data_IF_855446880686
#
_entry.id   IF_855446880686
#
_cell.length_a   1.000
_cell.length_b   1.000
_cell.length_c   1.000
_cell.angle_alpha   90.00
_cell.angle_beta   90.00
_cell.angle_gamma   90.00
#
_symmetry.space_group_name_H-M   'P 1'
#
loop_
_entity.id
_entity.type
_entity.pdbx_description
1 polymer ?
#
# COMPACT_ATOMS: atom_id res chain seq x y z
N UNK A 1 -14.59 8.36 29.88
CA UNK A 1 -12.81 8.59 29.43
C UNK A 1 -13.04 8.11 28.11
N UNK A 2 -12.68 9.03 26.81
CA UNK A 2 -12.30 9.21 25.95
C UNK A 2 -11.23 8.09 25.52
N UNK A 3 -11.18 6.86 25.38
CA UNK A 3 -10.21 5.88 24.80
C UNK A 3 -9.82 6.42 23.49
N UNK A 4 -9.06 7.50 23.67
CA UNK A 4 -8.60 8.11 22.70
C UNK A 4 -7.74 7.18 21.31
N UNK A 5 -8.96 6.76 21.00
CA UNK A 5 -8.60 5.08 19.36
C UNK A 5 -8.14 6.33 18.72
N UNK A 6 -7.00 6.15 17.81
CA UNK A 6 -6.27 6.96 16.94
C UNK A 6 -7.37 6.99 15.78
N UNK A 7 -7.61 8.44 15.14
CA UNK A 7 -8.73 8.36 14.52
C UNK A 7 -8.55 7.38 13.39
N UNK A 8 -9.29 6.76 12.44
CA UNK A 8 -8.77 6.17 11.44
C UNK A 8 -8.58 7.61 10.25
N UNK A 9 -7.78 7.96 10.24
CA UNK A 9 -7.07 9.18 9.40
C UNK A 9 -6.59 8.60 8.09
N UNK A 10 -6.61 8.93 6.80
CA UNK A 10 -5.57 9.34 5.70
C UNK A 10 -4.31 10.65 6.26
N UNK A 11 -2.97 9.96 5.50
CA UNK A 11 -2.52 8.98 5.30
C UNK A 11 -2.11 7.86 6.43
N UNK A 12 -2.31 6.45 5.56
CA UNK A 12 -2.16 5.56 6.78
C UNK A 12 -0.64 5.78 6.76
N UNK A 13 0.35 5.08 7.77
CA UNK A 13 1.60 5.38 8.23
C UNK A 13 2.55 4.50 6.91
N UNK A 14 3.43 5.48 6.52
CA UNK A 14 4.49 4.72 5.44
C UNK A 14 5.13 3.48 6.35
N UNK A 15 5.62 3.16 4.83
CA UNK A 15 6.67 1.93 5.38
C UNK A 15 8.02 2.69 5.93
N UNK A 16 8.15 1.90 7.04
CA UNK A 16 9.17 2.12 7.69
C UNK A 16 10.64 0.96 7.83
N UNK A 17 11.61 1.75 7.46
CA UNK A 17 12.26 0.97 7.30
C UNK A 17 13.45 0.47 7.97
N UNK A 18 14.10 -0.62 7.67
CA UNK A 18 14.89 -1.06 8.54
C UNK A 18 15.88 -1.42 8.38
N UNK A 19 17.00 -1.42 10.05
CA UNK A 19 18.61 -1.23 9.37
C UNK A 19 18.49 -3.01 9.37
N UNK A 20 20.18 -3.14 8.97
CA UNK A 20 20.15 -4.42 7.97
C UNK A 20 20.74 -5.31 9.63
N UNK A 21 20.13 -6.56 9.81
CA UNK A 21 21.41 -7.26 11.19
C UNK A 21 22.34 -6.97 10.39
N UNK A 22 23.22 -7.31 11.54
CA UNK A 22 24.76 -7.19 11.37
C UNK A 22 25.71 -8.69 11.09
N UNK A 23 24.70 -9.91 11.71
CA UNK A 23 24.83 -11.07 11.53
C UNK A 23 24.26 -12.29 10.60
N UNK A 24 24.40 -13.27 10.96
CA UNK A 24 23.88 -14.54 10.32
C UNK A 24 22.14 -14.49 10.91
N UNK A 25 21.51 -15.22 9.97
CA UNK A 25 19.68 -14.95 10.01
C UNK A 25 19.34 -16.29 9.24
N UNK A 26 18.40 -16.35 9.54
CA UNK A 26 17.39 -17.68 9.39
C UNK A 26 15.96 -16.65 8.24
N UNK A 27 15.55 -17.50 7.79
CA UNK A 27 13.56 -17.15 6.88
C UNK A 27 13.16 -17.36 8.66
N UNK A 28 13.39 -17.49 10.00
CA UNK A 28 12.12 -17.43 10.98
C UNK A 28 12.44 -15.74 11.36
N UNK A 29 11.15 -15.25 11.00
CA UNK A 29 11.22 -13.66 11.99
C UNK A 29 9.67 -14.09 12.82
N UNK A 30 9.99 -13.26 14.10
CA UNK A 30 8.58 -12.94 14.49
C UNK A 30 8.32 -11.83 14.99
N UNK A 31 7.40 -11.34 15.62
CA UNK A 31 6.81 -10.14 16.27
C UNK A 31 6.00 -10.45 17.08
N UNK A 32 6.64 -9.56 18.40
CA UNK A 32 5.64 -9.68 19.43
C UNK A 32 5.10 -8.24 20.22
N UNK A 33 3.80 -8.44 20.20
CA UNK A 33 3.48 -7.48 20.98
C UNK A 33 4.08 -7.02 22.35
N UNK A 34 4.44 -5.70 22.37
CA UNK A 34 4.88 -5.32 24.19
C UNK A 34 4.12 -4.62 24.98
N UNK A 35 3.65 -3.69 24.04
CA UNK A 35 2.43 -2.62 24.82
C UNK A 35 1.31 -1.88 23.82
N UNK A 36 1.01 -1.15 23.92
CA UNK A 36 -0.31 -0.05 23.11
C UNK A 36 0.38 0.88 21.97
N UNK A 37 -0.17 0.72 20.97
CA UNK A 37 0.38 0.88 19.76
C UNK A 37 1.20 0.21 18.56
N UNK A 38 1.65 1.16 17.20
CA UNK A 38 1.71 0.10 16.10
C UNK A 38 3.49 -0.29 16.50
N UNK A 39 4.45 0.61 17.35
CA UNK A 39 5.62 0.58 17.66
C UNK A 39 5.82 0.19 19.03
N UNK A 40 4.65 -0.36 19.35
CA UNK A 40 5.08 -1.25 20.78
C UNK A 40 5.36 -2.77 20.53
N UNK A 41 6.09 -2.93 19.06
CA UNK A 41 6.39 -4.43 18.56
C UNK A 41 8.24 -4.73 18.86
N UNK A 42 8.12 -5.72 19.02
CA UNK A 42 9.85 -5.96 19.08
C UNK A 42 9.70 -7.51 17.95
N UNK A 43 10.30 -6.78 17.16
CA UNK A 43 11.27 -7.49 16.08
C UNK A 43 12.47 -9.06 16.34
N UNK A 44 12.00 -10.09 16.17
CA UNK A 44 12.88 -10.63 16.36
C UNK A 44 13.53 -12.11 14.78
N UNK A 45 14.46 -11.88 14.27
CA UNK A 45 15.19 -12.58 13.68
C UNK A 45 16.16 -13.71 14.32
N UNK A 46 15.45 -15.39 14.49
CA UNK A 46 16.55 -15.99 14.23
C UNK A 46 17.56 -16.05 13.50
N UNK A 47 18.85 -16.41 14.18
CA UNK A 47 20.25 -16.15 13.56
C UNK A 47 21.85 -16.66 14.65
N UNK A 48 22.64 -16.57 14.23
CA UNK A 48 24.39 -16.61 14.84
C UNK A 48 24.66 -15.32 15.13
N UNK A 49 25.25 -14.99 16.00
CA UNK A 49 26.40 -14.23 16.37
C UNK A 49 27.34 -14.93 17.02
N UNK A 50 28.86 -14.37 17.06
CA UNK A 50 29.89 -14.83 17.59
C UNK A 50 30.05 -16.61 17.99
N UNK A 51 29.34 -17.15 16.93
CA UNK A 51 29.33 -18.95 17.12
C UNK A 51 28.11 -19.32 17.77
N UNK A 52 26.90 -18.37 18.11
CA UNK A 52 26.33 -18.81 19.64
C UNK A 52 24.73 -18.64 18.61
N UNK A 53 23.93 -19.97 18.99
CA UNK A 53 22.65 -19.53 18.09
C UNK A 53 21.40 -18.89 18.98
N UNK A 54 20.86 -18.38 18.49
CA UNK A 54 19.72 -17.43 19.08
C UNK A 54 19.23 -16.39 18.31
N UNK A 55 18.88 -15.49 18.58
CA UNK A 55 17.82 -14.56 17.78
C UNK A 55 18.34 -13.16 17.71
N UNK A 56 18.27 -11.95 16.65
CA UNK A 56 18.29 -10.40 16.89
C UNK A 56 17.13 -10.30 17.01
N UNK A 57 17.22 -8.95 17.84
CA UNK A 57 16.06 -8.53 18.39
C UNK A 57 15.87 -6.53 18.46
N UNK A 58 15.30 -6.06 18.10
CA UNK A 58 14.45 -4.94 18.67
C UNK A 58 12.83 -4.26 18.51
N UNK A 59 12.85 -3.30 18.72
CA UNK A 59 11.58 -2.63 18.88
C UNK A 59 11.41 -1.92 16.98
N UNK A 60 10.64 -2.32 16.44
CA UNK A 60 10.02 -1.80 15.36
C UNK A 60 11.00 -0.45 15.06
N UNK A 61 10.60 0.75 15.84
CA UNK A 61 11.37 1.73 15.72
C UNK A 61 13.04 1.90 15.96
N UNK A 62 13.18 1.03 17.00
CA UNK A 62 14.80 1.11 16.92
C UNK A 62 15.44 0.76 15.76
N UNK A 63 17.03 1.79 15.98
CA UNK A 63 17.78 1.98 14.88
C UNK A 63 19.00 0.86 14.62
N UNK A 64 18.84 0.34 16.15
CA UNK A 64 19.94 -0.85 16.25
C UNK A 64 19.40 -2.15 16.61
N UNK A 65 19.99 -3.19 16.48
CA UNK A 65 19.94 -4.72 16.77
C UNK A 65 20.75 -4.81 17.79
N UNK A 66 19.75 -6.07 18.79
CA UNK A 66 20.90 -6.90 19.74
C UNK A 66 20.69 -8.51 19.84
N UNK A 67 21.71 -8.95 19.99
CA UNK A 67 22.00 -10.36 19.82
C UNK A 67 21.21 -11.38 21.13
N UNK A 68 20.28 -12.29 21.57
CA UNK A 68 20.10 -12.86 22.17
C UNK A 68 20.82 -14.08 22.08
N UNK A 69 21.76 -14.80 23.09
CA UNK A 69 22.00 -16.04 23.01
C UNK A 69 20.82 -17.04 23.43
N UNK A 70 20.96 -18.50 22.76
CA UNK A 70 19.87 -19.28 23.44
C UNK A 70 20.48 -20.85 23.48
N UNK A 71 21.61 -20.39 22.30
CA UNK A 71 22.62 -22.15 22.14
C UNK A 71 21.38 -22.89 21.31
N UNK A 72 20.20 -22.64 21.66
CA UNK A 72 19.48 -23.70 20.76
C UNK A 72 19.63 -24.13 19.20
N UNK A 73 19.31 -25.31 18.95
CA UNK A 73 19.68 -25.41 17.21
C UNK A 73 18.58 -24.39 16.74
N UNK A 74 18.95 -24.00 15.56
CA UNK A 74 18.60 -22.92 14.13
C UNK A 74 17.15 -24.06 13.79
N UNK A 75 16.37 -23.74 13.98
CA UNK A 75 14.70 -24.20 13.32
C UNK A 75 14.90 -23.52 11.79
N UNK A 76 15.32 -22.36 11.28
CA UNK A 76 15.12 -21.71 10.18
C UNK A 76 15.95 -22.21 8.87
N UNK A 77 15.61 -21.95 7.61
CA UNK A 77 16.71 -22.22 6.86
C UNK A 77 17.66 -20.75 6.88
N UNK A 78 18.97 -21.27 6.92
CA UNK A 78 20.08 -19.75 6.72
C UNK A 78 20.05 -18.76 5.42
N UNK A 79 19.38 -17.57 5.19
CA UNK A 79 19.46 -16.91 4.31
C UNK A 79 20.96 -16.66 4.29
N UNK A 80 21.17 -15.64 2.24
CA UNK A 80 22.09 -14.98 2.55
C UNK A 80 21.85 -13.28 2.88
N UNK A 81 22.38 -13.15 4.00
CA UNK A 81 22.29 -11.67 4.48
C UNK A 81 23.61 -10.58 3.80
N UNK A 82 23.68 -10.27 2.74
CA UNK A 82 24.32 -9.44 2.17
C UNK A 82 24.25 -7.95 3.03
N UNK A 83 25.40 -6.84 3.53
CA UNK A 83 25.43 -5.73 3.99
C UNK A 83 24.54 -4.59 3.30
N UNK A 84 24.42 -4.98 2.11
CA UNK A 84 23.96 -4.03 1.00
C UNK A 84 22.65 -4.24 1.08
N UNK A 85 21.55 -2.42 1.27
CA UNK A 85 20.32 -2.32 1.16
C UNK A 85 20.11 -3.08 -0.29
N UNK A 86 18.74 -3.63 0.46
CA UNK A 86 17.58 -4.56 -0.85
C UNK A 86 16.41 -3.79 -0.43
N UNK A 87 16.23 -3.38 0.22
CA UNK A 87 14.64 -2.33 0.64
C UNK A 87 13.69 -2.01 -0.72
N UNK A 88 14.34 -1.83 -1.72
CA UNK A 88 13.90 -1.02 -3.06
C UNK A 88 13.98 -2.15 -4.31
N UNK A 89 14.58 -3.37 -3.94
CA UNK A 89 14.63 -4.78 -4.79
C UNK A 89 13.23 -4.79 -4.92
N UNK A 90 12.86 -5.57 -6.28
CA UNK A 90 11.43 -6.45 -6.22
C UNK A 90 11.66 -7.40 -6.19
N UNK A 91 10.64 -7.83 -5.01
CA UNK A 91 10.42 -9.48 -4.39
C UNK A 91 9.83 -9.95 -4.83
N UNK A 92 8.88 -9.54 -5.88
CA UNK A 92 7.79 -10.15 -7.05
C UNK A 92 8.13 -9.60 -8.08
N UNK A 93 7.52 -10.10 -9.10
CA UNK A 93 6.86 -9.35 -10.33
C UNK A 93 5.83 -8.32 -10.11
N UNK A 94 5.80 -7.29 -11.19
CA UNK A 94 4.93 -6.29 -11.16
C UNK A 94 3.50 -7.00 -11.39
N UNK A 95 2.89 -6.81 -10.69
CA UNK A 95 1.17 -7.05 -11.29
C UNK A 95 1.10 -6.73 -12.60
N UNK A 96 0.64 -7.40 -13.37
CA UNK A 96 -0.16 -8.17 -14.84
C UNK A 96 -1.57 -6.77 -14.59
N UNK A 97 -1.97 -6.42 -14.20
CA UNK A 97 -3.41 -5.33 -13.62
C UNK A 97 -3.51 -4.63 -14.20
N UNK A 98 -3.53 -3.91 -15.38
CA UNK A 98 -3.69 -2.74 -16.08
C UNK A 98 -5.21 -2.30 -16.35
N UNK A 99 -5.92 -1.27 -16.03
CA UNK A 99 -7.23 -1.22 -16.29
C UNK A 99 -7.16 0.80 -16.69
N UNK A 100 -8.14 0.84 -17.89
CA UNK A 100 -8.25 2.21 -18.47
C UNK A 100 -9.97 1.78 -19.22
N UNK A 101 -10.85 3.19 -18.66
CA UNK A 101 -11.82 3.17 -19.13
C UNK A 101 -11.97 4.58 -19.87
N UNK A 102 -13.30 5.20 -20.34
CA UNK A 102 -12.91 6.46 -20.82
C UNK A 102 -14.79 6.42 -20.41
N UNK A 103 -14.75 7.81 -19.60
CA UNK A 103 -16.03 8.52 -19.14
C UNK A 103 -16.96 9.12 -20.72
N UNK A 104 -18.19 9.11 -19.75
CA UNK A 104 -19.32 9.65 -20.95
C UNK A 104 -18.88 11.30 -21.25
N UNK A 105 -18.10 11.71 -20.18
CA UNK A 105 -18.27 13.30 -20.42
C UNK A 105 -16.69 13.78 -21.38
N UNK A 106 -16.02 11.97 -21.69
CA UNK A 106 -14.90 12.17 -22.54
C UNK A 106 -13.68 12.21 -22.09
N UNK A 107 -13.14 12.21 -21.10
CA UNK A 107 -12.08 12.03 -20.01
C UNK A 107 -11.68 10.27 -19.99
N UNK A 108 -10.22 10.26 -19.79
CA UNK A 108 -9.89 8.70 -19.93
C UNK A 108 -9.32 8.36 -18.14
N UNK A 109 -9.52 7.51 -17.56
CA UNK A 109 -8.96 6.75 -16.63
C UNK A 109 -7.96 5.93 -16.76
N UNK A 110 -7.20 6.09 -16.25
CA UNK A 110 -5.75 4.56 -16.39
C UNK A 110 -5.07 4.02 -14.87
N UNK A 111 -5.04 2.94 -14.59
CA UNK A 111 -4.54 2.79 -13.24
C UNK A 111 -3.81 1.39 -13.84
N UNK A 112 -2.47 1.51 -13.67
CA UNK A 112 -1.36 0.59 -14.17
C UNK A 112 -0.96 -0.60 -12.95
N UNK A 113 -0.52 -1.42 -13.44
CA UNK A 113 -0.31 -2.81 -12.08
C UNK A 113 -0.85 -2.70 -11.02
N UNK A 114 -2.19 -2.59 -11.23
CA UNK A 114 -2.72 -2.74 -9.51
C UNK A 114 -2.38 -4.39 -8.97
N UNK A 115 -2.32 -4.48 -7.56
CA UNK A 115 -2.11 -5.45 -6.68
C UNK A 115 -3.07 -5.08 -5.65
N UNK A 116 -3.73 -6.23 -5.46
CA UNK A 116 -4.59 -6.09 -3.72
C UNK A 116 -3.95 -6.05 -2.94
N UNK A 117 -2.63 -5.82 -3.04
CA UNK A 117 -2.06 -5.94 -1.71
C UNK A 117 -0.89 -4.61 -1.56
N UNK A 118 -1.20 -4.16 -2.51
CA UNK A 118 -0.25 -2.71 -2.59
C UNK A 118 -1.38 -1.47 -2.38
N UNK A 119 -1.07 -0.50 -1.53
CA UNK A 119 -1.89 0.76 -1.34
C UNK A 119 -0.86 1.97 -1.08
N UNK A 120 -0.75 3.09 -1.27
CA UNK A 120 -2.03 3.68 -2.69
C UNK A 120 -1.61 3.06 -4.31
N UNK A 121 -2.50 3.31 -5.01
CA UNK A 121 -2.47 3.48 -6.68
C UNK A 121 -2.52 4.66 -6.76
N UNK A 122 -1.75 4.65 -8.06
CA UNK A 122 -2.00 6.06 -8.77
C UNK A 122 -2.59 5.97 -9.51
N UNK A 123 -3.88 6.51 -9.99
CA UNK A 123 -4.83 6.99 -10.69
C UNK A 123 -4.28 7.94 -11.86
N UNK A 124 -4.07 7.63 -13.32
CA UNK A 124 -3.91 8.44 -13.83
C UNK A 124 -5.20 9.05 -14.49
N UNK A 125 -5.58 10.46 -14.69
CA UNK A 125 -6.81 10.94 -15.61
C UNK A 125 -6.77 11.99 -16.54
N UNK A 126 -6.74 11.37 -18.19
CA UNK A 126 -6.29 12.82 -19.05
C UNK A 126 -7.95 12.89 -19.60
N UNK A 127 -7.64 14.01 -19.63
CA UNK A 127 -9.00 14.95 -19.91
C UNK A 127 -9.86 15.04 -21.18
N UNK A 128 -9.08 14.87 -22.12
CA UNK A 128 -9.31 15.00 -23.44
C UNK A 128 -8.81 16.39 -24.06
N UNK A 129 -8.44 17.21 -23.60
CA UNK A 129 -8.12 18.39 -24.04
C UNK A 129 -6.60 18.21 -24.17
N UNK A 130 -5.98 17.43 -24.03
CA UNK A 130 -4.58 17.14 -23.73
C UNK A 130 -4.35 17.75 -22.18
N UNK A 131 -4.66 18.35 -21.14
CA UNK A 131 -4.26 18.03 -19.76
C UNK A 131 -4.66 16.99 -18.97
N UNK A 132 -4.18 16.33 -17.85
CA UNK A 132 -4.30 15.57 -17.26
C UNK A 132 -4.06 15.21 -15.78
N UNK A 133 -4.35 14.80 -14.68
CA UNK A 133 -4.57 15.02 -13.32
C UNK A 133 -4.09 13.50 -12.57
N UNK A 134 -2.98 13.63 -12.05
CA UNK A 134 -2.70 12.64 -10.79
C UNK A 134 -3.60 12.53 -9.79
N UNK A 135 -3.88 11.52 -9.65
CA UNK A 135 -4.86 11.06 -8.28
C UNK A 135 -4.21 10.05 -7.63
N UNK A 136 -4.50 9.66 -6.50
CA UNK A 136 -3.97 8.72 -5.54
C UNK A 136 -4.98 7.84 -5.14
N UNK A 137 -5.24 6.68 -5.50
CA UNK A 137 -6.58 5.86 -4.84
C UNK A 137 -5.74 4.87 -3.79
N UNK A 138 -6.42 4.97 -2.42
CA UNK A 138 -5.93 4.16 -1.78
C UNK A 138 -7.30 3.33 -1.06
N UNK A 139 -6.94 2.17 -1.42
CA UNK A 139 -7.91 0.75 -1.12
C UNK A 139 -7.65 0.20 0.26
N UNK A 140 -8.48 -0.25 0.86
CA UNK A 140 -8.59 -1.10 1.91
C UNK A 140 -9.43 -2.65 1.91
N UNK A 141 -8.59 -3.54 1.85
CA UNK A 141 -9.92 -4.88 2.03
C UNK A 141 -10.64 -4.77 3.09
N UNK A 142 -11.76 -4.89 2.81
CA UNK A 142 -12.80 -4.54 4.10
C UNK A 142 -12.81 -6.44 5.07
N UNK A 143 -13.06 -6.62 5.76
CA UNK A 143 -13.44 -7.16 6.74
C UNK A 143 -14.23 -8.63 5.68
N UNK A 144 -13.52 -9.63 5.38
CA UNK A 144 -14.33 -10.81 4.26
C UNK A 144 -15.14 -11.80 5.06
N UNK A 145 -16.32 -12.31 4.85
CA UNK A 145 -16.96 -13.37 5.72
C UNK A 145 -17.03 -14.45 4.86
N UNK A 146 -16.72 -14.26 3.50
CA UNK A 146 -16.56 -15.90 3.37
C UNK A 146 -15.25 -16.42 2.19
N UNK A 147 -13.88 -17.37 2.14
CA UNK A 147 -13.25 -17.16 1.97
C UNK A 147 -12.86 -16.42 0.62
N UNK A 148 -11.81 -15.95 0.07
CA UNK A 148 -11.87 -15.01 -1.29
C UNK A 148 -10.14 -15.65 -2.01
N UNK A 149 -10.63 -16.18 -4.15
CA UNK A 149 -8.93 -16.33 -3.96
C UNK A 149 -7.91 -15.56 -4.20
N UNK A 150 -6.54 -16.07 -3.70
CA UNK A 150 -5.67 -14.97 -3.82
C UNK A 150 -5.49 -14.04 -5.05
N UNK A 151 -4.98 -12.85 -4.74
CA UNK A 151 -5.08 -11.90 -5.62
C UNK A 151 -6.43 -11.45 -6.68
N UNK A 152 -6.18 -11.05 -7.48
CA UNK A 152 -7.15 -11.15 -8.71
C UNK A 152 -7.60 -12.04 -9.49
N UNK A 153 -9.47 -12.39 -9.49
CA UNK A 153 -9.62 -13.34 -10.26
C UNK A 153 -11.05 -12.48 -10.85
N UNK A 154 -11.54 -13.75 -11.65
CA UNK A 154 -12.77 -13.37 -12.08
C UNK A 154 -14.19 -13.11 -10.96
N UNK A 155 -13.94 -13.65 -9.65
CA UNK A 155 -14.61 -13.26 -8.48
C UNK A 155 -14.90 -12.19 -7.87
N UNK A 156 -15.66 -10.67 -7.50
CA UNK A 156 -15.17 -9.83 -7.73
C UNK A 156 -14.97 -9.69 -6.44
N UNK A 157 -13.94 -8.66 -6.16
CA UNK A 157 -13.29 -8.22 -4.47
C UNK A 157 -13.76 -6.53 -4.56
N UNK A 158 -14.41 -6.53 -3.32
CA UNK A 158 -14.72 -5.35 -2.83
C UNK A 158 -13.60 -4.59 -2.17
N UNK A 159 -13.55 -3.57 -2.27
CA UNK A 159 -12.64 -2.60 -1.44
C UNK A 159 -13.46 -1.19 -0.90
N UNK A 160 -13.20 -0.48 0.52
CA UNK A 160 -13.33 0.67 0.81
C UNK A 160 -12.47 1.13 0.43
N UNK A 161 -12.45 2.33 -0.54
CA UNK A 161 -11.48 3.18 -1.27
C UNK A 161 -11.71 4.68 -0.56
N UNK A 162 -10.79 5.49 -1.27
CA UNK A 162 -10.53 6.59 -1.17
C UNK A 162 -9.74 7.64 -2.04
N UNK A 163 -10.15 8.21 -2.63
CA UNK A 163 -9.35 9.20 -3.88
C UNK A 163 -8.97 10.34 -3.38
N UNK A 164 -7.15 10.63 -3.38
CA UNK A 164 -6.63 11.75 -2.99
C UNK A 164 -6.37 12.82 -3.87
N UNK A 165 -6.55 13.90 -3.97
CA UNK A 165 -6.20 14.85 -4.70
C UNK A 165 -4.81 15.39 -4.07
N UNK A 166 -3.88 15.24 -4.65
CA UNK A 166 -2.62 15.84 -4.51
C UNK A 166 -2.69 17.51 -3.43
N UNK A 167 -2.07 17.32 -2.57
CA UNK A 167 -2.29 19.05 -1.87
C UNK A 167 -2.14 20.28 -3.23
N UNK A 168 -0.97 19.95 -3.47
CA UNK A 168 -0.20 20.99 -4.31
C UNK A 168 -1.07 21.16 -5.71
N UNK A 169 -1.48 20.39 -6.05
CA UNK A 169 -2.88 20.92 -7.01
C UNK A 169 -3.98 21.75 -6.34
N UNK A 170 -4.17 20.89 -5.32
CA UNK A 170 -5.45 21.43 -4.63
C UNK A 170 -5.23 23.43 -4.24
N UNK A 171 -3.36 23.24 -3.72
CA UNK A 171 -3.39 24.45 -3.92
C UNK A 171 -3.47 25.49 -4.48
N UNK A 172 -2.87 24.97 -5.72
CA UNK A 172 -2.74 25.85 -7.02
C UNK A 172 -4.21 25.87 -7.86
N UNK A 173 -5.22 24.87 -7.57
CA UNK A 173 -6.48 24.46 -8.10
C UNK A 173 -6.76 25.64 -9.13
N UNK A 174 -7.06 27.06 -8.11
CA UNK A 174 -7.73 28.41 -8.94
C UNK A 174 -6.84 28.50 -10.58
N UNK A 175 -5.71 28.12 -10.19
CA UNK A 175 -4.43 28.62 -11.74
C UNK A 175 -4.77 27.38 -12.62
N UNK A 176 -4.98 26.14 -11.98
CA UNK A 176 -5.03 25.23 -13.03
C UNK A 176 -6.17 25.55 -14.54
N UNK A 177 -5.81 24.81 -15.76
CA UNK A 177 -6.93 24.86 -16.51
C UNK A 177 -8.56 24.95 -16.38
N UNK A 178 -9.20 25.06 -16.91
CA UNK A 178 -10.59 24.83 -17.05
C UNK A 178 -10.91 23.92 -16.75
N UNK A 179 -10.15 22.94 -17.35
CA UNK A 179 -11.03 21.35 -17.56
C UNK A 179 -10.79 20.55 -16.10
N UNK A 180 -9.54 20.73 -15.85
CA UNK A 180 -8.59 20.50 -14.52
C UNK A 180 -9.64 20.95 -13.13
N UNK A 181 -10.05 22.20 -13.20
CA UNK A 181 -10.79 22.87 -12.20
C UNK A 181 -12.08 21.77 -12.15
N UNK A 182 -12.57 22.05 -13.25
CA UNK A 182 -14.38 21.56 -13.44
C UNK A 182 -14.32 19.99 -12.72
N UNK A 183 -12.85 19.10 -13.39
CA UNK A 183 -12.99 17.83 -13.03
C UNK A 183 -12.49 17.82 -11.52
N UNK A 184 -11.63 18.87 -10.85
CA UNK A 184 -11.65 18.10 -9.40
C UNK A 184 -13.12 18.41 -8.90
N UNK A 185 -13.68 19.88 -9.15
CA UNK A 185 -14.75 20.58 -8.31
C UNK A 185 -15.73 20.03 -8.60
N UNK A 186 -16.80 19.10 -9.86
CA UNK A 186 -17.85 18.74 -10.45
C UNK A 186 -17.78 17.64 -9.76
N UNK A 187 -16.67 16.66 -9.93
CA UNK A 187 -16.55 15.27 -10.35
C UNK A 187 -16.21 14.62 -8.96
N UNK A 188 -15.32 15.39 -7.94
CA UNK A 188 -14.22 15.13 -6.52
C UNK A 188 -14.93 16.13 -5.78
N UNK A 189 -15.52 17.14 -5.82
CA UNK A 189 -16.23 18.08 -4.91
C UNK A 189 -15.34 19.14 -4.38
N UNK A 190 -14.47 19.61 -5.33
CA UNK A 190 -13.52 20.52 -4.67
C UNK A 190 -12.55 19.85 -3.36
N UNK A 191 -12.81 18.14 -3.13
CA UNK A 191 -11.93 17.88 -1.46
C UNK A 191 -10.79 17.12 -1.68
N UNK A 192 -10.00 17.22 -1.38
CA UNK A 192 -8.78 16.33 -0.74
C UNK A 192 -9.03 14.89 -1.21
N UNK A 193 -10.02 14.37 -0.07
CA UNK A 193 -10.48 12.84 -0.03
C UNK A 193 -11.95 13.04 -0.15
N UNK A 194 -12.14 12.30 -1.39
CA UNK A 194 -13.43 11.46 -1.60
C UNK A 194 -13.44 10.00 -1.58
N UNK A 195 -14.63 9.51 -0.58
CA UNK A 195 -14.56 8.48 -0.47
C UNK A 195 -15.11 7.13 -1.55
N UNK A 196 -15.03 6.32 -1.80
CA UNK A 196 -15.74 5.53 -2.68
C UNK A 196 -15.53 3.93 -3.04
N UNK A 197 -16.80 3.42 -3.21
CA UNK A 197 -16.03 1.94 -3.59
C UNK A 197 -15.60 1.65 -4.73
N UNK A 198 -14.81 0.60 -4.39
CA UNK A 198 -13.93 -0.11 -5.66
C UNK A 198 -14.16 -1.52 -5.75
N UNK A 199 -14.94 -1.92 -6.78
CA UNK A 199 -14.98 -2.85 -7.11
C UNK A 199 -13.65 -3.57 -8.08
N UNK A 200 -13.20 -4.77 -7.88
CA UNK A 200 -12.26 -5.45 -8.83
C UNK A 200 -12.25 -6.76 -9.16
N UNK A 201 -12.15 -6.85 -10.98
CA UNK A 201 -12.42 -8.17 -11.45
C UNK A 201 -10.95 -8.01 -12.21
N UNK A 202 -10.59 -9.78 -12.54
CA UNK A 202 -9.56 -9.51 -13.75
C UNK A 202 -9.73 -9.20 -14.90
N UNK A 203 -11.08 -8.85 -15.43
CA UNK A 203 -12.10 -7.55 -16.27
C UNK A 203 -12.30 -6.82 -16.32
N UNK A 204 -12.61 -5.92 -15.16
CA UNK A 204 -12.95 -4.96 -14.85
C UNK A 204 -12.30 -4.15 -13.46
N UNK A 205 -12.23 -3.18 -13.41
CA UNK A 205 -12.15 -1.95 -12.23
C UNK A 205 -13.25 -0.94 -12.36
N UNK A 206 -13.86 -1.19 -11.55
CA UNK A 206 -15.50 -0.10 -11.18
C UNK A 206 -14.96 0.99 -9.83
N UNK A 207 -15.12 2.12 -10.36
CA UNK A 207 -14.65 3.17 -9.06
C UNK A 207 -16.19 4.03 -9.02
N UNK A 208 -16.53 3.72 -7.78
CA UNK A 208 -17.80 4.32 -7.65
C UNK A 208 -17.91 5.61 -8.07
N UNK A 209 -16.98 6.52 -6.83
CA UNK A 209 -17.10 7.79 -7.18
C UNK A 209 -17.41 8.57 -8.60
N UNK A 210 -16.25 7.80 -9.67
CA UNK A 210 -16.44 8.46 -10.48
C UNK A 210 -17.53 8.00 -11.58
N UNK A 211 -18.41 7.16 -11.01
CA UNK A 211 -19.55 6.61 -12.41
C UNK A 211 -18.75 6.16 -13.27
N UNK A 212 -17.84 5.16 -13.03
CA UNK A 212 -16.91 4.61 -14.32
C UNK A 212 -16.15 3.24 -14.01
N UNK A 213 -16.90 2.10 -15.08
CA UNK A 213 -15.65 0.97 -15.23
C UNK A 213 -14.42 1.47 -16.01
N UNK A 214 -13.42 0.59 -15.73
CA UNK A 214 -11.89 0.53 -16.46
C UNK A 214 -11.91 -0.66 -16.98
N UNK A 215 -12.50 -0.96 -17.77
CA UNK A 215 -12.03 -2.40 -18.78
C UNK A 215 -10.47 -3.07 -18.62
N UNK A 216 -10.06 -4.18 -18.24
CA UNK A 216 -8.71 -4.82 -18.59
C UNK A 216 -8.22 -4.18 -19.42
N UNK A 217 -7.18 -3.87 -19.36
CA UNK A 217 -6.11 -3.46 -20.84
C UNK A 217 -5.56 -4.71 -21.23
N UNK A 218 -5.16 -5.03 -22.53
CA UNK A 218 -4.52 -6.13 -23.48
C UNK A 218 -3.03 -5.82 -23.17
#
# INVERSE_FOLDING_TARGET
MDFGTAAIQLPAPGWLHQPKIPGRITDRISIHKTGIGSDARELRVEGVDGGHTGYWTKTVAAPDWTFVATDAPLSGTPLTNTPDDRSVDPTVAESAFDYSGRSTAGWTATIAHFDVSQSPTPLHVELGDGNSVDLTLHTVDGLRQTPQPSGISDAPRHFDGTLEVPQDLLDSLATQPNSVHAFITDTLGGRRFTDTGVDVTAGSFDIAALGLALPRRR
#
